data_IF_931672678598
#
_entry.id   IF_931672678598
#
_cell.length_a   1.000
_cell.length_b   1.000
_cell.length_c   1.000
_cell.angle_alpha   90.00
_cell.angle_beta   90.00
_cell.angle_gamma   90.00
#
_symmetry.space_group_name_H-M   'P 1'
#
loop_
_entity.id
_entity.type
_entity.pdbx_description
1 polymer ?
#
# COMPACT_ATOMS: atom_id res chain seq x y z
N UNK A 1 3.72 17.80 -19.18
CA UNK A 1 3.15 17.92 -17.50
C UNK A 1 4.83 18.20 -16.90
N UNK A 2 5.83 17.21 -17.47
CA UNK A 2 7.60 17.32 -17.42
C UNK A 2 7.93 18.82 -18.08
N UNK A 3 7.70 19.48 -18.81
CA UNK A 3 8.02 20.50 -19.47
C UNK A 3 7.15 22.05 -18.50
N UNK A 4 6.32 21.64 -17.97
CA UNK A 4 5.51 22.75 -17.25
C UNK A 4 4.56 23.35 -18.03
N UNK A 5 4.23 22.84 -19.22
CA UNK A 5 3.09 23.06 -20.31
C UNK A 5 2.00 22.59 -20.01
N UNK A 6 1.51 21.63 -18.71
CA UNK A 6 0.25 21.73 -18.70
C UNK A 6 -0.16 22.74 -17.67
N UNK A 7 -1.51 22.81 -18.50
CA UNK A 7 -2.48 24.62 -17.90
C UNK A 7 -3.28 24.11 -16.52
N UNK A 8 -3.68 22.55 -15.98
CA UNK A 8 -4.11 22.12 -15.18
C UNK A 8 -3.30 22.21 -14.20
N UNK A 9 -3.39 22.11 -12.70
CA UNK A 9 -2.92 21.98 -11.71
C UNK A 9 -2.64 20.66 -11.69
N UNK A 10 -1.03 20.52 -11.67
CA UNK A 10 -1.02 18.60 -11.06
C UNK A 10 -0.72 18.78 -10.32
N UNK A 11 -2.34 17.51 -9.36
CA UNK A 11 -1.96 16.99 -8.15
C UNK A 11 -0.90 15.87 -8.12
N UNK A 12 -0.11 16.05 -7.05
CA UNK A 12 1.23 15.22 -6.75
C UNK A 12 0.75 14.36 -5.53
N UNK A 13 0.69 13.17 -5.28
CA UNK A 13 0.52 12.90 -3.76
C UNK A 13 1.98 11.77 -3.72
N UNK A 14 2.34 11.70 -2.37
CA UNK A 14 3.25 10.89 -2.04
C UNK A 14 2.90 9.31 -1.13
N UNK A 15 3.29 8.25 -2.31
CA UNK A 15 3.46 6.82 -2.61
C UNK A 15 3.51 6.64 -1.03
N UNK A 16 3.16 7.01 0.48
CA UNK A 16 3.56 6.49 1.65
C UNK A 16 3.72 4.50 1.43
N UNK A 17 4.59 4.32 2.43
CA UNK A 17 4.81 2.35 2.41
C UNK A 17 4.05 1.85 3.46
N UNK A 18 3.11 2.08 3.74
CA UNK A 18 2.10 1.66 5.09
C UNK A 18 1.82 0.05 4.45
N UNK A 19 0.91 -0.70 5.30
CA UNK A 19 0.73 -1.80 5.58
C UNK A 19 -0.23 -2.12 6.57
N UNK A 20 -1.48 -2.62 7.00
CA UNK A 20 -2.45 -2.95 5.82
C UNK A 20 -2.99 -1.87 5.01
N UNK A 21 -3.29 -2.11 4.01
CA UNK A 21 -4.22 -0.58 3.32
C UNK A 21 -5.79 -0.93 3.98
N UNK A 22 -6.27 0.10 5.15
CA UNK A 22 -7.72 -0.02 5.36
C UNK A 22 -8.31 0.95 5.03
N UNK A 23 -9.35 0.11 4.68
CA UNK A 23 -11.16 1.30 4.18
C UNK A 23 -11.89 1.16 5.33
N UNK A 24 -12.37 1.97 6.18
CA UNK A 24 -12.84 2.82 7.11
C UNK A 24 -13.75 3.66 6.98
N UNK A 25 -14.67 4.18 8.04
CA UNK A 25 -15.87 5.34 7.77
C UNK A 25 -17.24 5.07 8.36
N UNK A 26 -17.98 5.77 7.54
CA UNK A 26 -19.59 5.37 8.08
C UNK A 26 -20.36 4.78 6.92
N UNK A 27 -20.40 3.27 6.84
CA UNK A 27 -21.29 3.07 6.06
C UNK A 27 -22.59 3.49 6.28
N UNK A 28 -23.15 4.12 4.58
CA UNK A 28 -24.64 4.95 3.91
C UNK A 28 -25.54 3.70 4.45
N UNK A 29 -25.10 2.60 4.04
CA UNK A 29 -26.36 1.20 4.24
C UNK A 29 -26.98 1.38 5.68
N UNK A 30 -26.08 1.90 6.69
CA UNK A 30 -26.63 1.52 8.28
C UNK A 30 -26.62 2.70 9.24
N UNK A 31 -25.62 4.08 8.93
CA UNK A 31 -24.69 4.76 9.41
C UNK A 31 -23.47 4.08 10.67
N UNK A 32 -23.37 2.98 10.60
CA UNK A 32 -22.26 2.43 11.48
C UNK A 32 -21.31 2.53 11.31
N UNK A 33 -20.18 2.91 11.99
CA UNK A 33 -18.58 3.20 12.06
C UNK A 33 -18.43 1.66 11.56
N UNK A 34 -17.50 1.27 10.72
CA UNK A 34 -16.83 -0.11 9.78
C UNK A 34 -15.35 0.23 9.70
N UNK A 35 -14.69 -0.62 9.96
CA UNK A 35 -13.24 -1.03 9.49
C UNK A 35 -13.47 -2.48 8.97
N UNK A 36 -11.91 -2.16 7.66
CA UNK A 36 -11.80 -3.56 6.88
C UNK A 36 -10.55 -3.45 6.16
N UNK A 37 -10.75 -4.59 5.11
CA UNK A 37 -9.35 -4.50 3.76
C UNK A 37 -10.22 -3.99 2.95
N UNK A 38 -9.74 -4.04 1.34
CA UNK A 38 -10.53 -3.61 0.18
C UNK A 38 -11.44 -4.49 -0.06
N UNK A 39 -11.27 -5.97 0.80
CA UNK A 39 -12.45 -7.38 0.92
C UNK A 39 -14.08 -6.27 1.39
N UNK A 40 -13.76 -5.14 2.12
CA UNK A 40 -15.47 -4.80 2.50
C UNK A 40 -16.50 -4.54 0.94
N UNK A 41 -15.40 -4.65 -0.23
CA UNK A 41 -16.07 -4.25 -1.79
C UNK A 41 -16.23 -5.90 -2.73
N UNK A 42 -16.07 -6.95 -1.63
CA UNK A 42 -15.70 -7.99 -2.21
C UNK A 42 -17.21 -8.37 -2.28
N UNK A 43 -17.24 -9.33 -3.18
CA UNK A 43 -18.51 -10.08 -3.79
C UNK A 43 -19.34 -10.83 -2.40
N UNK A 44 -18.59 -11.06 -1.59
CA UNK A 44 -18.93 -11.47 0.12
C UNK A 44 -18.37 -10.45 0.92
N UNK A 45 -19.07 -9.62 1.17
CA UNK A 45 -18.29 -8.41 1.93
C UNK A 45 -17.59 -8.55 3.42
N UNK A 46 -16.80 -8.07 3.10
CA UNK A 46 -15.72 -8.25 4.86
C UNK A 46 -15.58 -6.93 5.69
N UNK A 47 -16.86 -6.73 6.05
CA UNK A 47 -17.11 -5.27 7.12
C UNK A 47 -17.13 -5.81 8.26
N UNK A 48 -16.67 -5.27 9.12
CA UNK A 48 -16.05 -5.34 10.53
C UNK A 48 -16.72 -4.38 11.70
N UNK A 49 -17.61 -4.40 11.93
CA UNK A 49 -18.31 -3.15 13.15
C UNK A 49 -18.08 -3.73 14.75
N UNK A 50 -17.18 -4.79 14.67
CA UNK A 50 -17.48 -5.26 15.95
C UNK A 50 -15.95 -6.34 16.05
N UNK A 51 -15.23 -6.29 17.39
CA UNK A 51 -14.14 -7.46 17.63
C UNK A 51 -14.71 -8.97 17.39
N UNK A 52 -16.04 -9.49 17.17
CA UNK A 52 -16.27 -10.73 16.61
C UNK A 52 -16.63 -10.35 14.95
N UNK A 53 -16.54 -9.09 14.55
CA UNK A 53 -16.74 -9.49 13.13
C UNK A 53 -15.31 -9.44 12.57
N UNK A 54 -14.39 -8.75 13.27
CA UNK A 54 -12.87 -9.19 12.81
C UNK A 54 -12.10 -10.25 13.05
N UNK A 55 -12.35 -10.56 14.23
CA UNK A 55 -11.98 -12.06 14.52
C UNK A 55 -12.59 -13.27 13.27
N UNK A 56 -14.20 -13.32 12.77
CA UNK A 56 -14.38 -14.25 12.42
C UNK A 56 -13.91 -13.71 10.60
N UNK A 57 -13.95 -12.66 10.03
CA UNK A 57 -13.56 -12.17 8.73
C UNK A 57 -12.12 -12.27 8.54
N UNK A 58 -11.31 -12.04 9.60
CA UNK A 58 -9.50 -11.68 9.42
C UNK A 58 -8.51 -12.47 10.10
N UNK A 59 -9.33 -13.49 11.20
CA UNK A 59 -8.72 -14.30 12.27
C UNK A 59 -8.52 -13.19 13.69
N UNK A 60 -7.14 -13.70 14.30
CA UNK A 60 -6.44 -12.86 15.47
C UNK A 60 -5.74 -12.55 15.71
N UNK A 61 -4.59 -12.51 14.69
CA UNK A 61 -3.19 -12.71 14.36
C UNK A 61 -2.72 -11.13 13.98
N UNK A 62 -1.80 -11.15 13.67
CA UNK A 62 -1.16 -9.66 13.20
C UNK A 62 -1.68 -8.67 12.21
N UNK A 63 -2.68 -8.82 11.09
CA UNK A 63 -4.07 -8.35 10.25
C UNK A 63 -4.97 -8.22 11.38
N UNK A 64 -5.58 -9.13 12.22
CA UNK A 64 -7.04 -8.93 13.25
C UNK A 64 -6.38 -8.09 13.87
N UNK A 65 -5.27 -8.23 14.76
CA UNK A 65 -5.08 -6.99 16.09
C UNK A 65 -4.90 -5.65 15.22
N UNK A 66 -4.31 -5.49 14.29
CA UNK A 66 -4.33 -4.42 13.76
C UNK A 66 -5.31 -3.52 13.54
N UNK A 67 -6.59 -4.14 12.52
CA UNK A 67 -7.62 -3.81 12.48
C UNK A 67 -8.32 -3.59 13.59
N UNK A 68 -8.36 -4.14 14.46
CA UNK A 68 -8.71 -4.18 16.08
C UNK A 68 -8.45 -2.64 16.67
N UNK A 69 -7.31 -2.53 16.58
CA UNK A 69 -6.72 -1.37 16.72
C UNK A 69 -7.21 -0.12 16.16
N UNK A 70 -7.54 0.11 14.60
CA UNK A 70 -8.17 0.91 13.77
C UNK A 70 -10.21 1.22 14.55
N UNK A 71 -10.54 0.25 14.77
CA UNK A 71 -11.51 -0.13 14.63
C UNK A 71 -11.89 0.67 16.07
N UNK A 72 -10.90 0.49 17.19
CA UNK A 72 -11.30 1.39 18.55
C UNK A 72 -10.59 2.77 18.28
N UNK A 73 -10.14 3.23 17.36
CA UNK A 73 -9.06 4.31 17.34
C UNK A 73 -9.96 5.37 16.26
N UNK A 74 -10.10 4.88 14.77
CA UNK A 74 -10.26 5.80 14.19
C UNK A 74 -12.03 5.92 14.24
N UNK A 75 -12.58 5.30 14.85
CA UNK A 75 -13.73 6.29 15.20
C UNK A 75 -13.75 7.40 15.88
N UNK A 76 -12.63 7.86 17.08
CA UNK A 76 -12.70 8.81 17.53
C UNK A 76 -12.37 10.17 16.73
N UNK A 77 -12.03 10.20 15.26
CA UNK A 77 -11.19 11.20 14.95
C UNK A 77 -13.27 11.16 14.01
N UNK A 78 -13.94 11.56 14.23
CA UNK A 78 -15.37 11.37 13.65
C UNK A 78 -15.61 11.77 12.09
N UNK A 79 -14.88 10.36 11.29
CA UNK A 79 -15.03 10.79 9.59
C UNK A 79 -16.44 10.82 9.10
N UNK A 80 -16.71 11.37 8.01
CA UNK A 80 -17.91 11.85 8.09
C UNK A 80 -18.09 10.89 6.30
N UNK A 81 -17.96 9.69 5.58
CA UNK A 81 -17.53 9.24 4.87
C UNK A 81 -16.85 8.02 4.52
N UNK A 82 -16.49 7.25 3.26
CA UNK A 82 -15.62 5.92 3.71
C UNK A 82 -14.38 7.01 2.71
N UNK A 83 -13.37 6.26 3.79
CA UNK A 83 -12.16 6.59 3.34
C UNK A 83 -10.83 5.22 2.99
N UNK A 84 -9.73 5.22 2.27
CA UNK A 84 -9.11 4.28 2.47
C UNK A 84 -7.63 5.07 2.77
N UNK A 85 -6.65 4.48 3.27
CA UNK A 85 -5.07 4.74 3.70
C UNK A 85 -4.49 4.00 4.12
N UNK A 86 -3.64 3.74 4.21
CA UNK A 86 -2.62 2.99 4.52
C UNK A 86 -2.04 2.92 5.72
N UNK A 87 -1.94 2.02 6.71
CA UNK A 87 -1.56 2.11 8.21
C UNK A 87 -0.15 2.20 7.90
N UNK A 88 0.45 3.10 8.81
CA UNK A 88 1.84 3.28 8.97
C UNK A 88 2.11 2.50 10.43
N UNK A 89 1.83 2.60 11.33
CA UNK A 89 2.21 2.24 12.43
C UNK A 89 0.85 1.76 13.76
N UNK A 90 1.02 1.05 14.53
CA UNK A 90 0.11 1.08 15.70
C UNK A 90 1.84 1.07 17.14
N UNK A 91 0.79 1.40 18.18
CA UNK A 91 1.97 1.73 19.49
C UNK A 91 2.56 0.30 19.30
N UNK A 92 2.39 -0.90 19.09
CA UNK A 92 3.39 -1.76 19.13
C UNK A 92 4.18 -1.98 17.99
N UNK A 93 4.44 -1.15 17.16
CA UNK A 93 5.19 -1.20 15.86
C UNK A 93 6.32 -0.31 16.16
N UNK A 94 6.03 0.54 17.31
CA UNK A 94 6.83 1.63 17.71
C UNK A 94 8.11 1.08 18.17
N UNK A 95 9.67 1.85 17.64
CA UNK A 95 10.53 1.33 18.46
C UNK A 95 11.64 2.66 18.74
N UNK A 96 12.00 3.02 19.44
CA UNK A 96 13.50 3.73 19.50
C UNK A 96 15.14 3.39 19.30
N UNK A 97 15.44 4.50 18.34
CA UNK A 97 16.58 4.28 18.04
C UNK A 97 17.15 5.20 18.15
N UNK A 98 18.51 5.18 18.56
CA UNK A 98 20.03 6.41 18.11
C UNK A 98 20.19 6.26 16.72
N UNK A 99 19.68 7.43 16.44
CA UNK A 99 20.64 8.32 14.76
C UNK A 99 21.19 9.12 14.87
N UNK A 100 22.78 9.20 14.76
CA UNK A 100 22.91 10.38 13.73
C UNK A 100 23.38 10.96 16.14
N UNK A 101 23.59 10.11 16.95
CA UNK A 101 23.69 10.86 18.12
C UNK A 101 22.04 11.19 18.82
N UNK A 102 21.24 11.31 18.26
CA UNK A 102 19.94 11.79 18.56
C UNK A 102 18.87 10.72 18.83
N UNK A 103 18.41 10.65 19.70
CA UNK A 103 16.94 9.84 19.80
C UNK A 103 16.14 9.97 18.52
N UNK A 104 15.63 8.67 18.54
CA UNK A 104 14.34 8.44 17.24
C UNK A 104 13.58 8.15 17.17
N UNK A 105 11.99 8.22 17.08
CA UNK A 105 10.84 7.37 16.93
C UNK A 105 11.48 6.50 15.39
N UNK A 106 11.07 5.42 15.55
CA UNK A 106 11.39 4.53 14.30
C UNK A 106 10.06 3.29 14.40
N UNK A 107 9.65 3.45 12.94
CA UNK A 107 8.67 2.15 12.79
C UNK A 107 8.87 1.86 11.14
N UNK A 108 8.42 0.54 10.77
CA UNK A 108 8.73 0.03 9.56
C UNK A 108 7.62 -0.74 9.19
N UNK A 109 6.10 -0.27 8.65
CA UNK A 109 4.78 -0.89 8.41
C UNK A 109 5.30 -1.61 7.11
N UNK A 110 5.86 -1.90 6.30
CA UNK A 110 6.31 -2.56 4.97
C UNK A 110 7.73 -2.70 5.13
N UNK A 111 8.33 -2.28 3.92
CA UNK A 111 9.60 -2.22 3.31
C UNK A 111 10.56 -0.72 3.96
N UNK A 112 10.14 0.13 4.09
CA UNK A 112 10.57 1.21 4.58
C UNK A 112 10.16 1.71 5.58
N UNK A 113 11.58 1.87 6.67
CA UNK A 113 11.78 2.45 7.61
C UNK A 113 11.71 3.99 7.86
N UNK A 114 10.43 4.11 9.04
CA UNK A 114 10.48 5.38 8.84
C UNK A 114 11.25 6.02 10.57
N UNK A 115 11.65 7.05 10.40
CA UNK A 115 12.59 7.82 11.52
C UNK A 115 12.17 9.20 11.85
N UNK A 116 11.69 9.78 13.15
CA UNK A 116 11.33 11.02 13.10
C UNK A 116 12.17 11.39 14.21
N UNK A 117 12.42 12.54 14.80
CA UNK A 117 13.41 12.82 15.93
C UNK A 117 12.41 12.87 17.17
N UNK A 118 12.44 12.28 18.40
CA UNK A 118 11.78 12.23 19.57
C UNK A 118 11.10 12.91 19.78
N UNK A 119 12.05 13.70 20.33
CA UNK A 119 11.45 15.51 20.51
C UNK A 119 10.90 16.39 19.73
N UNK A 120 11.14 16.19 18.32
CA UNK A 120 9.97 17.17 17.58
C UNK A 120 8.49 16.80 17.75
N UNK A 121 7.43 17.82 17.74
CA UNK A 121 6.45 17.94 17.53
C UNK A 121 5.72 16.64 17.13
N UNK A 122 6.19 16.51 15.68
CA UNK A 122 5.83 15.15 15.02
C UNK A 122 6.27 13.92 15.90
N UNK A 123 7.14 13.55 16.44
CA UNK A 123 8.23 13.10 17.60
C UNK A 123 6.77 12.81 18.29
N UNK A 124 6.41 13.57 19.34
CA UNK A 124 5.48 13.72 20.45
C UNK A 124 4.17 13.26 19.62
N UNK A 125 3.95 13.73 18.80
CA UNK A 125 2.37 13.13 17.86
C UNK A 125 2.48 11.69 17.62
N UNK A 126 3.44 11.63 17.39
CA UNK A 126 3.49 9.61 16.80
C UNK A 126 3.60 8.72 18.41
N UNK A 127 4.28 9.54 19.14
CA UNK A 127 4.48 8.52 20.73
C UNK A 127 3.18 8.71 21.27
N UNK A 128 2.16 9.88 21.12
CA UNK A 128 1.17 9.69 22.15
C UNK A 128 0.14 8.65 21.01
N UNK A 129 0.44 8.31 19.94
CA UNK A 129 -0.77 7.94 19.22
C UNK A 129 -1.00 6.41 19.50
N UNK A 130 -2.17 5.70 19.07
CA UNK A 130 -2.49 3.95 19.23
C UNK A 130 -2.03 3.72 18.18
N UNK A 131 -2.73 4.50 16.65
CA UNK A 131 -2.48 4.09 15.04
C UNK A 131 -1.85 5.60 14.43
N UNK A 132 -1.18 5.34 13.41
CA UNK A 132 -0.69 6.13 12.68
C UNK A 132 -1.19 5.93 11.04
N UNK A 133 -1.95 6.44 10.58
CA UNK A 133 -2.49 6.49 9.20
C UNK A 133 -2.35 7.50 8.24
N UNK A 134 -2.19 7.00 6.97
CA UNK A 134 -2.12 8.47 5.94
C UNK A 134 -3.29 7.78 5.27
N UNK A 135 -4.43 8.81 4.70
CA UNK A 135 -5.54 8.51 4.11
C UNK A 135 -5.31 9.25 2.35
N UNK A 136 -5.58 8.32 1.12
CA UNK A 136 -5.22 8.80 -0.05
C UNK A 136 -6.07 8.53 -0.83
N UNK A 137 -7.20 7.60 -0.93
CA UNK A 137 -8.75 7.64 -1.24
C UNK A 137 -9.74 7.67 -0.44
N UNK A 138 -10.74 8.37 -1.29
CA UNK A 138 -12.04 8.80 -1.02
C UNK A 138 -13.46 7.67 -1.66
N UNK A 139 -14.38 7.11 -1.13
CA UNK A 139 -15.11 6.55 -1.79
C UNK A 139 -16.32 6.90 -1.33
N UNK A 140 -17.28 7.31 -3.36
CA UNK A 140 -18.23 7.86 -3.19
C UNK A 140 -19.83 7.06 -3.67
N UNK A 141 -20.67 7.12 -3.34
CA UNK A 141 -22.06 6.34 -3.50
C UNK A 141 -22.98 6.11 -2.67
N UNK A 142 -24.17 5.72 -2.59
CA UNK A 142 -25.19 6.18 -2.23
C UNK A 142 -25.41 4.77 -1.07
N UNK A 143 -25.00 3.64 -1.47
CA UNK A 143 -24.63 2.47 -0.84
C UNK A 143 -23.06 1.88 -0.93
N UNK A 144 -22.74 0.96 0.18
CA UNK A 144 -21.75 0.62 0.23
C UNK A 144 -21.07 -0.33 -1.10
N UNK A 145 -21.88 -0.91 -1.59
CA UNK A 145 -22.12 -2.02 -2.84
C UNK A 145 -21.69 -0.87 -3.95
N UNK A 146 -22.16 0.44 -4.18
CA UNK A 146 -22.30 1.02 -5.37
C UNK A 146 -21.01 2.13 -5.30
N UNK A 147 -20.05 2.08 -4.36
CA UNK A 147 -18.93 3.27 -4.18
C UNK A 147 -18.02 3.35 -5.42
N UNK A 148 -17.72 3.88 -5.92
CA UNK A 148 -16.34 4.25 -6.58
C UNK A 148 -15.30 4.76 -5.98
N UNK A 149 -14.18 4.65 -6.29
CA UNK A 149 -13.12 5.29 -5.71
C UNK A 149 -12.70 6.53 -6.20
N UNK A 150 -12.31 7.59 -5.21
CA UNK A 150 -11.65 8.90 -5.89
C UNK A 150 -10.15 9.31 -4.98
N UNK A 151 -9.10 9.51 -5.98
CA UNK A 151 -8.31 9.69 -5.53
C UNK A 151 -8.28 11.42 -4.68
N UNK A 152 -7.16 10.97 -3.53
CA UNK A 152 -7.10 12.03 -2.40
C UNK A 152 -8.38 11.60 -1.50
N UNK A 153 -7.64 12.15 -0.37
CA UNK A 153 -8.31 12.19 0.90
C UNK A 153 -8.54 13.75 1.58
N UNK A 154 -10.12 14.76 1.85
CA UNK A 154 -9.77 15.41 2.61
C UNK A 154 -9.98 15.35 3.91
N UNK A 155 -8.88 15.37 4.88
CA UNK A 155 -8.68 15.19 6.47
C UNK A 155 -8.94 16.26 7.31
N UNK A 156 -9.10 17.15 6.76
CA UNK A 156 -8.77 18.89 7.85
C UNK A 156 -10.04 19.08 8.54
N UNK A 157 -11.26 18.29 8.05
CA UNK A 157 -12.53 18.11 8.94
C UNK A 157 -12.19 16.93 9.65
N UNK A 158 -11.27 15.95 9.69
CA UNK A 158 -11.68 15.10 10.72
C UNK A 158 -11.12 15.60 11.96
N UNK A 159 -11.94 15.04 13.76
CA UNK A 159 -11.57 15.33 14.91
C UNK A 159 -9.93 15.22 15.28
N UNK A 160 -9.24 15.92 15.23
CA UNK A 160 -8.14 15.47 16.16
C UNK A 160 -8.21 14.94 17.34
N UNK A 161 -7.26 13.95 17.54
CA UNK A 161 -7.28 12.92 18.95
C UNK A 161 -6.10 12.07 18.89
N UNK A 162 -5.30 12.76 20.15
CA UNK A 162 -3.66 12.04 20.62
C UNK A 162 -3.41 10.78 20.30
N UNK A 163 -4.56 9.95 20.45
CA UNK A 163 -4.57 8.24 19.99
C UNK A 163 -4.45 8.09 18.41
N UNK A 164 -4.77 9.16 17.78
CA UNK A 164 -4.79 8.88 15.81
C UNK A 164 -3.69 9.69 15.62
N UNK A 165 -2.93 9.50 15.13
CA UNK A 165 -1.75 9.97 13.91
C UNK A 165 -2.44 9.95 12.50
N UNK A 166 -2.66 11.33 11.98
CA UNK A 166 -3.49 10.75 10.42
C UNK A 166 -2.99 12.06 9.58
N UNK A 167 -2.82 11.62 8.73
CA UNK A 167 -3.04 12.54 7.47
C UNK A 167 -2.84 12.53 5.65
N UNK A 168 -3.32 13.21 5.01
CA UNK A 168 -3.09 12.94 3.68
C UNK A 168 -1.63 12.30 2.88
N UNK A 169 -2.02 12.10 1.91
CA UNK A 169 -1.20 11.60 1.30
C UNK A 169 -0.82 12.78 0.19
N UNK A 170 -1.56 13.65 0.15
CA UNK A 170 -1.42 15.09 -0.61
C UNK A 170 0.21 15.66 -0.25
N UNK A 171 1.16 15.53 -1.75
CA UNK A 171 2.00 16.43 -1.67
C UNK A 171 2.03 17.95 -1.34
N UNK A 172 2.96 17.98 0.00
CA UNK A 172 3.04 19.70 0.33
C UNK A 172 4.39 20.13 -0.09
N UNK A 173 4.48 20.80 -1.19
CA UNK A 173 5.64 21.21 -1.51
C UNK A 173 5.69 22.83 -0.99
N UNK A 174 5.97 23.20 -0.14
CA UNK A 174 6.15 24.65 -0.10
C UNK A 174 7.24 25.38 -0.57
N UNK A 175 8.34 24.45 -1.27
CA UNK A 175 9.76 25.11 -2.11
C UNK A 175 9.19 25.66 -3.17
N UNK A 176 8.38 25.37 -4.15
CA UNK A 176 8.18 26.15 -5.59
C UNK A 176 7.93 24.91 -6.59
N UNK A 177 7.52 24.65 -7.56
CA UNK A 177 7.04 23.58 -8.72
C UNK A 177 8.24 22.63 -8.87
N UNK A 178 7.83 21.75 -8.80
CA UNK A 178 8.93 20.38 -8.90
C UNK A 178 8.86 20.58 -10.84
N UNK A 179 9.92 20.76 -11.34
CA UNK A 179 10.09 20.85 -12.75
C UNK A 179 11.59 20.06 -12.75
N UNK A 180 11.60 19.09 -14.23
CA UNK A 180 12.74 18.69 -14.18
C UNK A 180 13.54 19.75 -14.77
N UNK A 181 14.95 20.14 -14.44
CA UNK A 181 16.01 21.05 -15.38
C UNK A 181 16.34 20.64 -16.66
N UNK A 182 16.07 21.47 -17.51
CA UNK A 182 16.69 21.15 -19.24
C UNK A 182 17.08 20.11 -19.19
N UNK A 183 18.74 20.12 -18.56
CA UNK A 183 19.76 18.78 -18.54
C UNK A 183 18.95 17.39 -17.75
N UNK A 184 17.87 17.46 -16.49
CA UNK A 184 17.37 16.44 -16.27
C UNK A 184 16.35 16.06 -17.41
N UNK A 185 15.73 16.81 -17.84
CA UNK A 185 14.43 16.47 -19.17
C UNK A 185 15.30 15.80 -20.54
N UNK A 186 16.71 16.07 -20.49
CA UNK A 186 17.43 15.36 -21.85
C UNK A 186 17.67 14.18 -21.21
N UNK A 187 18.54 14.11 -20.30
CA UNK A 187 19.32 12.50 -19.81
C UNK A 187 17.77 11.69 -19.25
N UNK A 188 16.42 12.17 -19.08
CA UNK A 188 15.03 11.39 -18.71
C UNK A 188 14.74 10.72 -20.13
N UNK A 189 14.61 11.93 -21.14
CA UNK A 189 14.60 11.45 -22.18
C UNK A 189 15.43 10.77 -23.21
N UNK A 190 16.83 10.56 -23.40
CA UNK A 190 17.93 9.90 -23.35
C UNK A 190 17.51 8.41 -23.21
N UNK A 191 16.59 7.91 -22.00
CA UNK A 191 16.69 6.71 -20.91
C UNK A 191 15.20 6.39 -21.70
N UNK A 192 14.47 6.81 -22.26
CA UNK A 192 13.14 6.97 -22.88
C UNK A 192 13.51 5.95 -24.66
N UNK A 193 14.65 7.06 -25.47
CA UNK A 193 15.05 6.57 -26.41
C UNK A 193 15.69 5.18 -26.33
N UNK A 194 16.45 5.14 -25.41
CA UNK A 194 17.44 3.73 -25.47
C UNK A 194 16.10 2.56 -24.92
N UNK A 195 15.12 2.69 -23.41
CA UNK A 195 14.14 1.87 -23.73
C UNK A 195 13.14 1.46 -25.34
N UNK A 196 12.86 2.65 -25.77
CA UNK A 196 12.45 2.19 -27.23
C UNK A 196 13.09 1.49 -27.95
N UNK A 197 14.10 2.00 -27.93
CA UNK A 197 15.57 1.21 -29.13
C UNK A 197 15.48 -0.04 -28.39
N UNK A 198 15.40 -0.97 -27.45
CA UNK A 198 15.42 -1.90 -26.58
C UNK A 198 13.96 -3.11 -26.72
N UNK A 199 12.98 -2.27 -27.02
CA UNK A 199 11.63 -2.45 -27.24
C UNK A 199 11.44 -3.30 -28.81
N UNK A 200 12.39 -2.17 -29.84
CA UNK A 200 11.82 -2.64 -31.29
C UNK A 200 12.38 -3.97 -31.63
N UNK A 201 13.79 -4.25 -30.61
CA UNK A 201 14.63 -5.38 -30.88
C UNK A 201 13.79 -6.63 -30.40
N UNK A 202 12.76 -6.59 -29.18
CA UNK A 202 12.01 -7.66 -28.57
C UNK A 202 11.28 -8.59 -29.88
N UNK A 203 11.92 -9.40 -29.74
CA UNK A 203 10.96 -10.72 -30.64
C UNK A 203 9.28 -10.76 -30.52
N UNK A 204 8.59 -10.91 -31.49
CA UNK A 204 7.17 -10.73 -31.22
C UNK A 204 6.71 -11.92 -30.41
N UNK A 205 7.09 -13.16 -30.62
CA UNK A 205 7.13 -14.20 -29.84
C UNK A 205 7.21 -14.12 -28.29
N UNK A 206 8.20 -13.18 -27.73
CA UNK A 206 8.58 -12.81 -26.32
C UNK A 206 6.76 -12.13 -26.41
N UNK A 207 6.61 -10.90 -26.89
CA UNK A 207 5.42 -9.82 -26.20
C UNK A 207 4.10 -11.36 -26.32
N UNK A 208 4.32 -12.03 -26.94
CA UNK A 208 3.01 -13.55 -27.08
C UNK A 208 3.28 -14.19 -25.88
N UNK A 209 4.29 -14.64 -24.85
CA UNK A 209 4.89 -15.26 -23.91
C UNK A 209 4.63 -14.65 -22.78
N UNK A 210 4.29 -13.17 -22.88
CA UNK A 210 3.55 -11.95 -21.71
C UNK A 210 1.95 -12.30 -21.98
N UNK A 211 1.34 -12.17 -22.92
CA UNK A 211 -0.15 -12.66 -22.81
C UNK A 211 -0.90 -14.00 -22.96
N UNK A 212 -0.23 -14.76 -23.42
CA UNK A 212 -0.62 -16.48 -23.17
C UNK A 212 -0.28 -17.05 -22.20
N UNK A 213 0.72 -16.28 -20.84
CA UNK A 213 0.39 -17.02 -19.34
C UNK A 213 0.16 -15.92 -18.26
N UNK A 214 -0.89 -16.19 -18.21
CA UNK A 214 -1.70 -15.12 -16.79
C UNK A 214 -0.34 -14.80 -15.90
N UNK A 215 -0.24 -16.20 -15.40
CA UNK A 215 0.77 -15.82 -14.02
C UNK A 215 2.32 -15.42 -14.17
N UNK A 216 2.78 -15.50 -15.58
CA UNK A 216 4.16 -15.17 -15.79
C UNK A 216 4.31 -13.31 -15.56
N UNK A 217 3.59 -12.80 -15.75
CA UNK A 217 3.87 -10.99 -15.45
C UNK A 217 3.73 -10.97 -14.16
N UNK A 218 2.99 -11.37 -13.55
CA UNK A 218 2.98 -11.57 -12.10
C UNK A 218 4.20 -12.25 -11.23
N UNK A 219 4.43 -13.40 -11.16
CA UNK A 219 5.30 -13.92 -10.99
C UNK A 219 6.82 -13.24 -11.26
N UNK A 220 7.15 -12.82 -12.68
CA UNK A 220 8.24 -11.51 -12.84
C UNK A 220 7.70 -10.31 -11.64
N UNK A 221 7.09 -9.75 -11.74
CA UNK A 221 6.71 -8.51 -10.70
C UNK A 221 7.30 -8.50 -8.95
N UNK A 222 6.67 -9.96 -8.89
CA UNK A 222 7.00 -10.66 -7.63
C UNK A 222 8.16 -11.09 -7.36
N UNK A 223 9.57 -11.34 -8.08
CA UNK A 223 10.61 -11.95 -8.25
C UNK A 223 11.37 -10.80 -8.04
N UNK A 224 11.20 -8.96 -9.32
CA UNK A 224 11.93 -8.28 -8.68
C UNK A 224 11.67 -7.53 -7.46
N UNK A 225 10.14 -7.59 -7.17
CA UNK A 225 9.91 -6.95 -5.53
C UNK A 225 11.33 -7.59 -4.54
N UNK A 226 11.34 -8.45 -4.69
CA UNK A 226 12.06 -9.84 -3.92
C UNK A 226 13.04 -9.65 -3.63
N UNK A 227 14.25 -9.44 -4.67
CA UNK A 227 15.44 -8.68 -5.31
C UNK A 227 15.74 -7.23 -4.75
N UNK A 228 14.89 -6.51 -5.15
CA UNK A 228 14.34 -4.81 -4.67
C UNK A 228 14.65 -4.65 -3.17
N UNK A 229 13.22 -5.81 -2.52
CA UNK A 229 13.39 -5.26 -0.95
C UNK A 229 14.91 -6.32 0.11
N UNK A 230 15.46 -7.30 -0.93
CA UNK A 230 16.56 -7.56 -0.10
C UNK A 230 17.97 -6.74 -0.61
N UNK A 231 17.63 -5.62 -1.41
CA UNK A 231 18.68 -4.69 -1.69
C UNK A 231 19.94 -5.43 -2.38
N UNK A 232 18.95 -6.43 -3.27
CA UNK A 232 20.16 -7.20 -4.35
C UNK A 232 19.61 -6.67 -6.22
N UNK A 233 20.42 -6.38 -6.10
CA UNK A 233 20.43 -5.79 -8.34
C UNK A 233 21.63 -7.23 -8.78
N UNK A 234 20.38 -7.42 -9.61
CA UNK A 234 21.53 -8.58 -11.20
C UNK A 234 22.41 -8.09 -11.39
N UNK A 235 23.80 -8.88 -11.27
CA UNK A 235 25.01 -8.64 -11.49
C UNK A 235 25.11 -8.41 -13.20
N UNK A 236 24.22 -9.69 -14.07
CA UNK A 236 23.63 -9.44 -15.20
C UNK A 236 22.74 -10.53 -15.33
N UNK A 237 22.50 -10.61 -16.87
CA UNK A 237 21.36 -11.42 -17.42
C UNK A 237 21.01 -12.47 -17.32
N UNK A 238 22.16 -13.11 -17.32
CA UNK A 238 22.30 -14.68 -17.21
C UNK A 238 21.95 -15.27 -15.55
N UNK A 239 22.39 -14.53 -14.55
CA UNK A 239 22.15 -14.66 -13.15
C UNK A 239 20.52 -14.31 -12.82
N UNK A 240 19.94 -12.85 -13.51
CA UNK A 240 18.77 -12.78 -13.35
C UNK A 240 18.08 -13.88 -13.66
N UNK A 241 18.04 -13.93 -14.94
CA UNK A 241 16.96 -15.18 -15.67
C UNK A 241 17.25 -17.13 -15.01
N UNK A 242 18.43 -16.93 -14.41
CA UNK A 242 18.30 -18.40 -13.50
C UNK A 242 17.57 -18.39 -12.20
N UNK A 243 17.92 -17.14 -11.77
CA UNK A 243 17.30 -16.80 -10.33
C UNK A 243 15.69 -16.66 -10.96
N UNK A 244 14.85 -16.11 -11.43
CA UNK A 244 13.63 -16.15 -11.83
C UNK A 244 13.16 -17.75 -12.28
N UNK A 245 13.94 -18.03 -13.27
CA UNK A 245 13.20 -19.63 -13.74
C UNK A 245 12.91 -20.12 -12.17
N UNK A 246 14.25 -20.09 -11.18
CA UNK A 246 13.94 -20.85 -10.12
C UNK A 246 12.89 -20.85 -8.91
N UNK A 247 12.59 -19.35 -9.22
CA UNK A 247 11.70 -18.75 -8.53
C UNK A 247 10.28 -18.81 -9.02
N UNK A 248 10.22 -18.76 -10.51
CA UNK A 248 8.73 -19.25 -11.13
C UNK A 248 8.43 -20.65 -10.98
N UNK A 249 9.60 -21.71 -10.83
CA UNK A 249 9.35 -23.20 -10.52
C UNK A 249 8.83 -22.90 -9.42
N UNK A 250 9.09 -22.90 -7.69
CA UNK A 250 9.21 -23.22 -6.86
C UNK A 250 7.47 -22.35 -6.56
N UNK A 251 7.15 -21.40 -7.09
CA UNK A 251 5.94 -20.67 -7.30
C UNK A 251 4.74 -21.47 -7.81
N UNK A 252 5.16 -21.98 -9.17
CA UNK A 252 4.20 -22.98 -9.48
C UNK A 252 3.81 -24.25 -8.85
N UNK A 253 4.82 -24.83 -8.39
CA UNK A 253 5.08 -26.29 -7.10
C UNK A 253 4.42 -25.81 -6.16
N UNK A 254 3.98 -24.57 -5.54
CA UNK A 254 3.69 -24.20 -4.63
C UNK A 254 2.10 -24.20 -4.34
N UNK A 255 1.52 -23.40 -5.93
CA UNK A 255 0.62 -23.48 -6.35
C UNK A 255 -0.51 -24.41 -6.22
N UNK A 256 0.08 -25.94 -7.51
CA UNK A 256 0.10 -27.05 -7.61
C UNK A 256 -0.16 -28.22 -6.40
N UNK A 257 0.53 -27.55 -5.00
CA UNK A 257 0.39 -28.35 -3.50
C UNK A 257 -0.82 -27.89 -3.43
N UNK A 258 -0.94 -26.66 -3.22
CA UNK A 258 -2.01 -25.89 -2.82
C UNK A 258 -3.72 -26.33 -3.37
N UNK A 259 -3.65 -26.40 -4.33
CA UNK A 259 -4.59 -27.05 -5.01
C UNK A 259 -4.77 -28.68 -4.91
N UNK A 260 -3.87 -29.59 -4.63
CA UNK A 260 -3.91 -30.90 -4.78
C UNK A 260 -4.36 -31.08 -2.73
N UNK A 261 -4.12 -30.00 -1.66
CA UNK A 261 -4.62 -29.62 -0.71
C UNK A 261 -6.11 -29.31 -0.42
N UNK A 262 -6.18 -28.17 -1.45
CA UNK A 262 -8.13 -27.85 -1.24
C UNK A 262 -8.27 -29.60 -1.74
N UNK A 263 -8.97 -29.70 -2.71
CA UNK A 263 -9.28 -30.93 -3.56
C UNK A 263 -8.96 -31.88 -2.24
N UNK A 264 -8.01 -32.35 -1.25
CA UNK A 264 -8.42 -33.71 -0.01
C UNK A 264 -8.93 -32.77 0.92
N UNK A 265 -9.36 -31.64 1.29
CA UNK A 265 -9.95 -31.18 1.82
C UNK A 265 -11.71 -31.01 1.21
N UNK A 266 -11.82 -30.82 0.44
CA UNK A 266 -13.36 -31.16 -0.55
C UNK A 266 -13.54 -32.43 -0.09
N UNK A 267 -12.40 -33.37 -0.75
CA UNK A 267 -13.23 -34.55 -0.68
C UNK A 267 -13.97 -35.57 0.46
N UNK A 268 -13.39 -34.73 1.59
CA UNK A 268 -13.61 -34.96 3.15
C UNK A 268 -14.87 -33.97 3.20
N UNK A 269 -15.01 -33.53 2.59
CA UNK A 269 -16.46 -32.28 3.56
C UNK A 269 -17.86 -33.22 3.09
N UNK A 270 -17.61 -34.07 2.01
CA UNK A 270 -18.42 -35.04 1.49
C UNK A 270 -18.66 -36.10 1.76
#
# INVERSE_FOLDING_TARGET
>A
TLKGTSSEAVKVSVKWDGAPAVVCGINPDNGRFFVGTKSVFAQSPKINYTKKDIAKNHGTDDLGQKLLKCLVHLKKINMNGVYQGDLLFTDEDITRKNIDGKPHITFNPNTITYAVPEQSELGKQIDAAKVGIIFHTTYVGETLADMNASAGASVEEFSKNNAVFFDNASYKDVSGSAKFTDNETKIFLAEIDKLESLLTRVPRNLSNLFGANQDFVPFFQMYINAMVKEGQLPEDSIQFLKGFKEFYIARMQQQISGLKAQKALDLRQD
#
